data_IF_897492413566
#
_entry.id   IF_897492413566
#
_cell.length_a   1.000
_cell.length_b   1.000
_cell.length_c   1.000
_cell.angle_alpha   90.00
_cell.angle_beta   90.00
_cell.angle_gamma   90.00
#
_symmetry.space_group_name_H-M   'P 1'
#
loop_
_entity.id
_entity.type
_entity.pdbx_description
1 polymer ?
#
# COMPACT_ATOMS: atom_id res chain seq x y z
N UNK A 1 10.11 19.55 6.14
CA UNK A 1 10.74 18.33 5.37
C UNK A 1 9.59 17.20 5.38
N UNK A 2 8.80 16.90 6.24
CA UNK A 2 7.33 15.96 6.63
C UNK A 2 6.36 16.49 5.32
N UNK A 3 6.21 17.28 4.53
CA UNK A 3 5.10 17.65 3.66
C UNK A 3 5.85 17.33 2.29
N UNK A 4 7.39 17.23 2.27
CA UNK A 4 7.85 16.38 1.01
C UNK A 4 8.12 14.90 0.88
N UNK A 5 8.02 14.36 2.18
CA UNK A 5 8.10 12.76 2.22
C UNK A 5 6.53 11.95 1.83
N UNK A 6 5.17 13.06 2.69
CA UNK A 6 4.49 12.25 2.00
C UNK A 6 3.94 12.71 0.59
N UNK A 7 4.18 14.14 -0.18
CA UNK A 7 4.20 14.20 -1.62
C UNK A 7 5.23 13.10 -2.87
N UNK A 8 6.36 12.87 -1.88
CA UNK A 8 7.46 12.07 -2.43
C UNK A 8 7.06 10.29 -2.47
N UNK A 9 6.20 10.08 -1.68
CA UNK A 9 5.49 9.09 -2.20
C UNK A 9 4.66 8.82 -3.18
N UNK A 10 3.63 9.53 -4.09
CA UNK A 10 3.20 9.28 -4.30
C UNK A 10 3.73 9.73 -6.09
N UNK A 11 4.28 10.63 -5.48
CA UNK A 11 4.97 11.77 -6.89
C UNK A 11 5.71 10.54 -7.78
N UNK A 12 5.57 9.99 -9.34
CA UNK A 12 6.37 9.30 -9.95
C UNK A 12 8.01 9.87 -10.36
N UNK A 13 9.00 8.42 -9.70
CA UNK A 13 10.32 8.78 -9.80
C UNK A 13 10.79 8.14 -11.23
N UNK A 14 11.86 8.84 -12.10
CA UNK A 14 12.45 8.02 -12.85
C UNK A 14 12.69 6.57 -12.43
N UNK A 15 13.21 5.37 -13.94
CA UNK A 15 13.01 4.17 -13.91
C UNK A 15 14.94 4.67 -13.72
N UNK A 16 15.97 3.71 -13.16
CA UNK A 16 17.33 3.54 -13.66
C UNK A 16 17.93 2.20 -13.65
N UNK A 17 18.38 1.84 -14.72
CA UNK A 17 18.69 0.83 -14.91
C UNK A 17 20.63 0.86 -14.63
N UNK A 18 20.77 -0.37 -13.39
CA UNK A 18 22.35 -0.13 -13.27
C UNK A 18 22.80 -1.22 -13.64
N UNK A 19 23.73 -1.11 -14.59
CA UNK A 19 24.73 -2.69 -14.75
C UNK A 19 26.26 -2.29 -13.74
N UNK A 20 26.24 -3.96 -12.88
CA UNK A 20 26.87 -3.93 -12.28
C UNK A 20 28.52 -4.25 -12.83
N UNK A 21 29.80 -4.15 -11.65
CA UNK A 21 30.95 -5.06 -12.05
C UNK A 21 30.70 -6.56 -12.55
N UNK A 22 29.30 -6.77 -11.76
CA UNK A 22 29.34 -8.69 -11.68
C UNK A 22 28.54 -9.15 -12.86
N UNK A 23 28.04 -8.13 -13.76
CA UNK A 23 27.46 -8.81 -14.16
C UNK A 23 25.76 -8.45 -14.54
N UNK A 24 25.37 -8.16 -13.25
CA UNK A 24 24.44 -8.28 -12.77
C UNK A 24 23.61 -6.72 -13.34
N UNK A 25 22.15 -6.91 -13.71
CA UNK A 25 21.57 -5.40 -14.33
C UNK A 25 20.09 -5.52 -13.20
N UNK A 26 20.06 -3.92 -12.69
CA UNK A 26 19.18 -3.87 -11.83
C UNK A 26 18.44 -2.83 -12.44
N UNK A 27 16.87 -3.02 -12.22
CA UNK A 27 16.03 -1.61 -13.17
C UNK A 27 15.18 -1.45 -11.41
N UNK A 28 14.94 -0.04 -11.57
CA UNK A 28 14.33 0.17 -9.96
C UNK A 28 14.24 1.70 -9.92
N UNK A 29 13.66 2.58 -8.99
CA UNK A 29 13.07 3.81 -8.28
C UNK A 29 14.04 3.95 -6.96
N UNK A 30 15.24 5.07 -7.56
CA UNK A 30 16.02 5.11 -6.41
C UNK A 30 15.43 5.83 -4.92
N UNK A 31 15.17 5.69 -4.50
CA UNK A 31 14.18 6.02 -2.95
C UNK A 31 14.58 6.45 -2.17
N UNK A 32 16.31 6.13 -1.72
CA UNK A 32 17.35 7.17 -0.72
C UNK A 32 18.57 6.70 -0.83
N UNK A 33 19.35 7.85 -1.14
CA UNK A 33 21.17 7.96 -1.10
C UNK A 33 21.47 7.70 0.12
N UNK A 34 22.65 7.06 0.44
CA UNK A 34 23.33 7.41 2.00
C UNK A 34 24.90 7.29 1.78
N UNK A 35 26.04 8.04 2.35
CA UNK A 35 27.44 7.54 2.55
C UNK A 35 27.23 6.36 3.87
N UNK A 36 28.11 5.32 3.58
CA UNK A 36 28.26 4.51 4.59
C UNK A 36 29.60 3.82 4.63
N UNK A 37 30.36 3.16 5.84
CA UNK A 37 31.62 2.41 5.92
C UNK A 37 31.32 1.02 5.47
N UNK A 38 31.78 0.59 4.56
CA UNK A 38 32.05 -0.77 3.95
C UNK A 38 32.60 -1.72 5.44
N UNK A 39 31.95 -3.21 5.72
CA UNK A 39 32.29 -3.35 6.29
C UNK A 39 33.17 -4.80 6.33
N UNK A 40 33.84 -5.74 6.33
CA UNK A 40 34.74 -6.74 5.55
C UNK A 40 34.09 -7.66 5.24
N UNK A 41 32.46 -7.79 5.67
CA UNK A 41 31.50 -8.58 5.08
C UNK A 41 31.40 -8.22 3.58
N UNK A 42 31.41 -6.90 3.25
CA UNK A 42 31.04 -6.41 2.24
C UNK A 42 32.22 -6.34 0.83
N UNK A 43 33.70 -6.27 1.70
CA UNK A 43 34.90 -6.92 0.88
C UNK A 43 34.92 -8.69 0.06
N UNK A 44 34.10 -8.76 1.35
CA UNK A 44 33.86 -10.92 1.11
C UNK A 44 33.24 -10.99 0.22
N UNK A 45 32.04 -10.24 -0.11
CA UNK A 45 30.74 -10.56 -1.11
C UNK A 45 31.51 -9.88 -2.33
N UNK A 46 33.15 -9.65 -3.07
CA UNK A 46 33.18 -9.38 -4.22
C UNK A 46 34.31 -10.23 -5.12
N UNK A 47 33.68 -10.44 -5.76
CA UNK A 47 34.04 -11.66 -6.78
C UNK A 47 35.01 -11.31 -7.68
N UNK A 48 35.88 -11.73 -8.36
CA UNK A 48 36.91 -10.86 -9.54
C UNK A 48 37.93 -9.83 -9.12
N UNK A 49 38.69 -9.97 -10.45
CA UNK A 49 39.86 -8.88 -10.85
C UNK A 49 39.54 -7.52 -10.02
N UNK A 50 38.34 -7.05 -9.89
CA UNK A 50 37.76 -5.46 -9.74
C UNK A 50 37.84 -5.43 -7.66
N UNK A 51 37.68 -6.35 -7.53
CA UNK A 51 37.71 -6.92 -5.85
C UNK A 51 38.09 -5.73 -5.48
N UNK A 52 39.77 -5.83 -5.68
CA UNK A 52 40.47 -5.54 -5.45
C UNK A 52 41.19 -3.90 -5.26
N UNK A 53 40.33 -3.24 -6.93
CA UNK A 53 40.27 -1.87 -7.12
C UNK A 53 39.31 -1.41 -6.33
N UNK A 54 37.78 -1.87 -6.11
CA UNK A 54 36.80 -1.72 -4.90
C UNK A 54 37.64 -0.73 -3.80
N UNK A 55 38.50 -1.63 -3.25
CA UNK A 55 39.17 -1.62 -1.99
C UNK A 55 39.86 -0.49 -1.96
N UNK A 56 41.12 -0.76 -2.90
CA UNK A 56 41.60 0.90 -2.85
C UNK A 56 40.71 2.19 -3.10
N UNK A 57 39.91 2.21 -3.77
CA UNK A 57 38.82 3.01 -4.22
C UNK A 57 38.26 3.57 -3.20
N UNK A 58 37.88 2.70 -1.78
CA UNK A 58 37.27 3.32 -0.61
C UNK A 58 37.94 3.65 0.08
N UNK A 59 39.42 3.10 0.63
CA UNK A 59 40.68 3.54 0.68
C UNK A 59 41.21 4.78 0.80
N UNK A 60 41.27 5.21 -0.81
CA UNK A 60 41.67 6.70 -0.88
C UNK A 60 40.27 7.97 -0.51
N UNK A 61 39.46 6.94 -0.62
CA UNK A 61 38.50 7.92 -0.62
C UNK A 61 38.07 8.12 1.59
N UNK A 62 39.09 7.84 2.14
CA UNK A 62 38.97 7.87 3.63
C UNK A 62 38.08 6.61 4.33
N UNK A 63 37.65 6.06 3.84
CA UNK A 63 37.39 4.83 4.03
C UNK A 63 35.31 4.41 4.23
N UNK A 64 35.06 5.59 2.93
CA UNK A 64 33.68 5.67 2.84
C UNK A 64 33.20 5.21 1.51
N UNK A 65 32.35 4.95 1.05
CA UNK A 65 31.62 4.84 -0.06
C UNK A 65 29.93 5.33 -0.17
N UNK A 66 29.33 5.72 -1.29
CA UNK A 66 27.89 5.89 -1.45
C UNK A 66 26.87 4.72 -1.77
N UNK A 67 26.12 4.35 -1.35
CA UNK A 67 24.82 3.59 -1.85
C UNK A 67 23.36 4.10 -2.31
N UNK A 68 22.70 3.47 -3.08
CA UNK A 68 21.57 3.71 -3.39
C UNK A 68 20.65 2.79 -2.96
N UNK A 69 19.54 3.18 -2.17
CA UNK A 69 18.37 2.27 -2.02
C UNK A 69 17.54 2.20 -3.26
N UNK A 70 17.29 1.30 -4.35
CA UNK A 70 16.36 1.21 -5.16
C UNK A 70 15.50 0.06 -4.82
N UNK A 71 14.34 0.98 -4.53
CA UNK A 71 12.45 -0.06 -4.83
C UNK A 71 13.14 -0.93 -6.20
N UNK A 72 13.26 -1.82 -5.73
CA UNK A 72 12.93 -3.21 -7.21
C UNK A 72 11.91 -3.44 -7.42
N UNK A 73 11.18 -3.74 -8.51
CA UNK A 73 9.52 -4.49 -8.78
C UNK A 73 9.73 -5.81 -8.90
N UNK A 74 8.94 -6.40 -9.48
CA UNK A 74 8.77 -7.55 -9.99
C UNK A 74 8.97 -9.12 -8.74
N UNK A 75 8.31 -8.78 -7.21
CA UNK A 75 8.76 -9.15 -5.83
C UNK A 75 8.21 -10.82 -6.34
N UNK A 76 7.59 -11.76 -7.23
CA UNK A 76 7.33 -12.66 -7.78
C UNK A 76 8.52 -13.44 -8.65
N UNK A 77 9.70 -12.52 -8.85
CA UNK A 77 10.58 -12.69 -9.97
C UNK A 77 12.06 -13.17 -8.53
N UNK A 78 12.16 -11.90 -7.83
CA UNK A 78 13.27 -11.51 -6.96
C UNK A 78 13.03 -11.83 -5.80
N UNK A 79 11.68 -11.96 -4.69
CA UNK A 79 11.22 -11.81 -3.26
C UNK A 79 12.01 -11.13 -2.78
N UNK A 80 12.47 -9.93 -3.16
CA UNK A 80 12.65 -8.69 -2.51
C UNK A 80 12.47 -6.94 -3.55
N UNK A 81 11.75 -6.21 -2.09
CA UNK A 81 10.88 -5.15 -2.88
C UNK A 81 12.06 -4.03 -2.88
N UNK A 82 13.29 -3.95 -2.52
CA UNK A 82 14.46 -3.25 -2.11
C UNK A 82 15.92 -4.02 -2.16
N UNK A 83 16.15 -3.08 -2.98
CA UNK A 83 17.90 -3.20 -2.71
C UNK A 83 18.74 -2.33 -2.36
N UNK A 84 20.29 -2.34 -1.58
CA UNK A 84 20.87 -1.14 -1.86
C UNK A 84 22.13 -1.63 -2.88
N UNK A 85 22.59 -0.84 -3.69
CA UNK A 85 23.79 -0.99 -4.63
C UNK A 85 24.42 0.08 -4.29
N UNK A 86 25.65 -0.46 -3.90
CA UNK A 86 26.91 0.83 -3.68
C UNK A 86 27.49 1.29 -5.38
N UNK A 87 27.35 2.59 -4.57
CA UNK A 87 28.44 2.87 -6.22
C UNK A 87 29.43 2.88 -6.55
N UNK A 88 30.87 2.13 -6.04
CA UNK A 88 31.78 1.74 -6.12
C UNK A 88 31.35 0.18 -6.98
N UNK A 89 30.19 -0.39 -7.20
CA UNK A 89 29.79 -1.45 -8.16
C UNK A 89 29.34 -1.32 -9.05
N UNK A 90 28.69 -0.13 -9.56
CA UNK A 90 28.17 0.52 -10.40
C UNK A 90 29.22 0.47 -11.80
N UNK A 91 28.87 0.10 -13.10
CA UNK A 91 29.84 0.05 -13.92
C UNK A 91 29.00 0.91 -15.11
N UNK A 92 27.70 0.90 -15.08
CA UNK A 92 27.17 1.85 -15.79
C UNK A 92 25.21 2.33 -15.28
N UNK A 93 25.56 3.16 -15.37
CA UNK A 93 23.87 4.17 -15.12
C UNK A 93 22.67 4.28 -16.56
N UNK A 94 21.85 3.98 -16.16
CA UNK A 94 21.19 4.23 -17.35
C UNK A 94 19.67 4.80 -17.28
N UNK A 95 19.28 5.62 -17.93
CA UNK A 95 17.20 5.47 -17.92
C UNK A 95 16.85 5.63 -19.27
N UNK A 96 16.53 4.28 -18.97
CA UNK A 96 16.31 3.87 -20.54
C UNK A 96 14.41 4.32 -20.92
N UNK A 97 14.41 4.85 -22.09
CA UNK A 97 13.04 5.81 -22.72
C UNK A 97 11.86 4.34 -22.37
N UNK A 98 11.78 3.65 -22.35
CA UNK A 98 10.98 2.88 -22.37
C UNK A 98 10.96 1.26 -20.95
N UNK A 99 11.57 2.23 -20.22
CA UNK A 99 11.43 1.76 -18.52
C UNK A 99 9.68 1.80 -18.77
N UNK A 100 8.86 0.99 -18.20
CA UNK A 100 7.59 0.65 -17.65
C UNK A 100 7.53 0.60 -16.08
N UNK A 101 7.00 1.41 -15.28
CA UNK A 101 6.20 0.57 -13.93
C UNK A 101 4.47 0.53 -13.94
N UNK A 102 4.89 -0.97 -13.83
CA UNK A 102 3.46 -1.23 -13.37
C UNK A 102 2.86 -0.94 -12.12
N UNK A 103 1.72 -1.03 -11.68
CA UNK A 103 0.98 -0.98 -10.54
C UNK A 103 -0.24 -1.82 -10.88
N UNK A 104 -0.42 -3.05 -10.29
CA UNK A 104 -1.10 -4.44 -10.68
C UNK A 104 -1.68 -4.37 -9.14
N UNK A 105 -2.43 -5.03 -9.00
CA UNK A 105 -3.31 -5.43 -8.36
C UNK A 105 -3.07 -6.48 -7.48
N UNK A 106 -2.46 -7.25 -7.90
CA UNK A 106 -1.12 -8.70 -6.89
C UNK A 106 0.25 -8.23 -7.13
N UNK A 107 0.66 -8.54 -6.19
CA UNK A 107 2.60 -9.03 -6.36
C UNK A 107 3.09 -7.45 -6.60
N UNK A 108 2.49 -6.69 -5.93
CA UNK A 108 2.94 -4.99 -6.14
C UNK A 108 3.61 -4.63 -7.17
N UNK A 109 4.58 -3.50 -7.47
CA UNK A 109 5.08 -2.91 -8.25
C UNK A 109 6.00 -4.08 -9.49
N UNK A 110 5.47 -3.57 -10.58
CA UNK A 110 6.42 -4.68 -11.90
C UNK A 110 7.25 -3.15 -12.87
N UNK A 111 8.67 -3.59 -12.93
CA UNK A 111 9.26 -2.72 -14.13
C UNK A 111 10.17 -3.69 -15.17
N UNK A 112 10.06 -3.27 -16.52
CA UNK A 112 10.60 -3.78 -17.40
C UNK A 112 10.07 -3.04 -18.94
N UNK A 113 10.19 -3.62 -19.59
CA UNK A 113 10.41 -2.95 -21.00
C UNK A 113 9.43 -3.74 -21.69
N UNK A 114 8.14 -3.05 -22.54
CA UNK A 114 7.20 -3.81 -23.03
C UNK A 114 7.73 -4.84 -24.65
N UNK A 115 7.63 -5.56 -24.72
CA UNK A 115 8.35 -7.04 -25.39
C UNK A 115 7.07 -6.87 -26.64
N UNK A 116 5.85 -7.18 -26.01
CA UNK A 116 5.07 -7.62 -27.18
C UNK A 116 3.15 -7.15 -26.41
N UNK A 117 2.59 -6.70 -27.54
CA UNK A 117 1.15 -6.80 -27.01
C UNK A 117 0.25 -8.01 -27.87
N UNK A 118 -0.49 -8.75 -27.12
CA UNK A 118 -1.05 -9.90 -27.23
C UNK A 118 -2.68 -9.75 -27.37
N UNK A 119 -3.62 -10.05 -28.41
CA UNK A 119 -4.72 -10.15 -28.54
C UNK A 119 -5.19 -11.63 -29.04
N UNK A 120 -5.94 -12.40 -28.02
CA UNK A 120 -6.06 -13.89 -28.29
C UNK A 120 -4.98 -14.65 -28.29
N UNK A 121 -4.15 -14.20 -27.92
CA UNK A 121 -3.04 -15.30 -27.94
C UNK A 121 -1.85 -14.70 -29.34
N UNK A 122 -2.44 -13.70 -29.91
CA UNK A 122 -1.30 -13.56 -30.88
C UNK A 122 -0.98 -11.98 -30.90
N UNK A 123 0.22 -11.84 -31.25
CA UNK A 123 0.89 -10.68 -31.32
C UNK A 123 0.50 -9.95 -32.24
N UNK A 124 0.03 -8.62 -31.71
CA UNK A 124 -0.82 -7.67 -32.51
C UNK A 124 0.28 -6.10 -32.61
N UNK A 125 0.96 -5.94 -31.40
CA UNK A 125 2.17 -5.12 -31.55
C UNK A 125 3.18 -5.57 -30.81
N UNK A 126 4.36 -5.38 -31.35
CA UNK A 126 6.01 -5.68 -31.08
C UNK A 126 6.98 -4.39 -30.54
N UNK A 127 7.00 -3.78 -31.10
CA UNK A 127 7.54 -2.00 -31.01
C UNK A 127 7.13 -1.17 -29.60
N UNK A 128 7.91 -0.80 -28.57
CA UNK A 128 7.13 -0.51 -27.41
C UNK A 128 6.41 0.92 -27.57
N UNK A 129 6.24 1.81 -28.79
CA UNK A 129 5.47 2.79 -29.19
C UNK A 129 4.25 2.37 -29.50
N UNK A 130 4.13 0.67 -30.41
CA UNK A 130 2.57 0.26 -30.99
C UNK A 130 2.13 -0.60 -29.82
N UNK A 131 2.80 -1.32 -28.83
CA UNK A 131 2.82 -1.79 -27.60
C UNK A 131 1.74 -0.67 -26.57
N UNK A 132 2.80 0.38 -26.46
CA UNK A 132 1.90 1.44 -25.64
C UNK A 132 0.44 2.01 -26.30
N UNK A 133 0.57 2.40 -27.10
CA UNK A 133 -0.59 2.71 -28.19
C UNK A 133 -1.88 1.35 -27.94
N UNK A 134 -1.43 0.46 -27.86
CA UNK A 134 -2.55 -0.53 -28.05
C UNK A 134 -2.76 -0.54 -26.53
N UNK A 135 -2.10 -0.55 -25.66
CA UNK A 135 -2.06 -0.82 -24.04
C UNK A 135 -3.11 0.78 -23.90
N UNK A 136 -2.85 1.61 -23.94
CA UNK A 136 -3.73 3.65 -23.61
C UNK A 136 -4.92 3.06 -24.59
N UNK A 137 -5.35 2.28 -25.80
CA UNK A 137 -6.82 2.25 -26.08
C UNK A 137 -7.51 1.21 -25.17
N UNK A 138 -6.93 -0.10 -25.04
CA UNK A 138 -7.32 -0.96 -24.14
C UNK A 138 -7.81 -0.79 -22.74
N UNK A 139 -7.01 -0.27 -22.39
CA UNK A 139 -6.72 -0.78 -20.88
C UNK A 139 -7.69 0.26 -20.25
N UNK A 140 -8.30 1.27 -20.36
CA UNK A 140 -9.46 1.69 -19.84
C UNK A 140 -10.73 0.60 -19.68
N UNK A 141 -10.99 0.13 -21.37
CA UNK A 141 -12.51 -0.56 -21.36
C UNK A 141 -12.00 -1.83 -20.49
N UNK A 142 -11.15 -2.39 -20.63
CA UNK A 142 -10.76 -3.29 -19.36
C UNK A 142 -10.97 -3.19 -17.87
N UNK A 143 -10.36 -1.97 -17.95
CA UNK A 143 -10.61 -1.37 -16.28
C UNK A 143 -12.23 -1.03 -16.17
N UNK A 144 -12.99 -1.09 -17.06
CA UNK A 144 -14.43 -0.99 -16.70
C UNK A 144 -15.10 -2.11 -16.99
N UNK A 145 -14.75 -2.80 -17.38
CA UNK A 145 -15.19 -4.43 -17.30
C UNK A 145 -14.83 -4.79 -16.07
N UNK A 146 -13.35 -4.84 -15.36
CA UNK A 146 -13.11 -5.16 -14.28
C UNK A 146 -13.91 -4.58 -12.84
N UNK A 147 -14.32 -3.27 -13.19
CA UNK A 147 -15.02 -2.39 -12.12
C UNK A 147 -16.64 -3.15 -12.28
N UNK A 148 -17.23 -3.33 -13.37
CA UNK A 148 -18.67 -3.89 -13.24
C UNK A 148 -18.60 -5.45 -12.59
N UNK A 149 -17.29 -6.43 -13.33
CA UNK A 149 -17.28 -7.49 -12.39
C UNK A 149 -16.71 -7.65 -10.89
N UNK A 150 -16.38 -6.39 -10.26
CA UNK A 150 -16.36 -6.02 -9.18
C UNK A 150 -17.60 -5.78 -8.30
N UNK A 151 -18.51 -4.65 -9.15
CA UNK A 151 -19.73 -4.90 -8.27
C UNK A 151 -20.53 -6.06 -8.72
N UNK A 152 -20.75 -6.89 -9.28
CA UNK A 152 -20.99 -8.06 -9.85
C UNK A 152 -21.10 -9.05 -8.50
N UNK A 153 -19.63 -9.40 -8.21
CA UNK A 153 -19.37 -10.08 -7.15
C UNK A 153 -19.55 -9.66 -5.82
N UNK A 154 -19.58 -8.50 -5.45
CA UNK A 154 -19.94 -7.77 -3.87
C UNK A 154 -22.03 -7.72 -4.05
N UNK A 155 -22.55 -8.16 -5.16
CA UNK A 155 -23.79 -8.60 -5.17
C UNK A 155 -24.08 -9.78 -4.68
N UNK A 156 -23.02 -10.75 -5.17
CA UNK A 156 -23.08 -12.40 -4.79
C UNK A 156 -22.61 -12.38 -3.16
N UNK A 157 -21.46 -11.27 -2.63
CA UNK A 157 -21.16 -11.19 -1.31
C UNK A 157 -22.54 -10.89 -0.61
N UNK A 158 -23.30 -9.89 -0.79
CA UNK A 158 -24.63 -9.93 -0.30
C UNK A 158 -25.54 -10.93 -0.08
N UNK A 159 -25.98 -11.75 -1.28
CA UNK A 159 -27.07 -12.58 -1.50
C UNK A 159 -26.48 -13.82 -0.60
N UNK A 160 -25.06 -14.14 -0.78
CA UNK A 160 -24.46 -15.23 0.46
C UNK A 160 -24.69 -14.84 1.81
N UNK A 161 -24.36 -13.42 1.99
CA UNK A 161 -24.73 -12.87 3.45
C UNK A 161 -26.14 -13.23 4.19
N UNK A 162 -26.87 -13.27 3.52
CA UNK A 162 -28.53 -12.80 3.21
C UNK A 162 -28.60 -14.22 3.80
N UNK A 163 -27.99 -15.60 2.82
CA UNK A 163 -28.21 -16.72 3.02
C UNK A 163 -27.79 -17.30 4.78
N UNK A 164 -26.62 -16.79 4.89
CA UNK A 164 -25.61 -17.23 6.27
C UNK A 164 -26.53 -16.48 7.23
N UNK A 165 -27.02 -15.45 6.88
CA UNK A 165 -28.19 -14.64 8.21
C UNK A 165 -29.12 -15.69 8.41
N UNK A 166 -29.60 -16.55 7.51
CA UNK A 166 -31.35 -17.23 7.83
C UNK A 166 -30.44 -18.80 8.35
N UNK A 167 -29.61 -19.03 7.71
CA UNK A 167 -29.09 -20.32 8.42
C UNK A 167 -28.28 -20.22 9.75
N UNK A 168 -27.70 -18.92 10.21
CA UNK A 168 -27.73 -18.70 11.71
C UNK A 168 -28.77 -18.50 12.38
N UNK A 169 -29.83 -17.85 12.12
CA UNK A 169 -31.22 -17.48 12.58
C UNK A 169 -31.65 -19.28 12.68
N UNK A 170 -31.78 -20.00 11.76
CA UNK A 170 -32.15 -21.48 12.21
C UNK A 170 -32.04 -22.09 12.98
N UNK A 171 -30.47 -22.03 12.77
CA UNK A 171 -29.51 -22.87 13.72
C UNK A 171 -29.59 -22.24 14.89
N UNK A 172 -29.71 -21.18 15.63
CA UNK A 172 -30.18 -20.64 16.48
C UNK A 172 -31.80 -21.16 17.32
N UNK A 173 -33.30 -20.78 16.49
CA UNK A 173 -33.88 -21.75 16.86
C UNK A 173 -33.88 -23.57 17.51
N UNK A 174 -33.36 -24.07 16.44
CA UNK A 174 -32.43 -25.49 16.72
C UNK A 174 -32.00 -25.51 18.43
N UNK A 175 -31.14 -24.41 18.12
CA UNK A 175 -30.60 -25.02 19.97
C UNK A 175 -31.20 -24.12 21.08
N UNK A 176 -32.49 -23.51 20.83
CA UNK A 176 -32.81 -23.04 22.09
C UNK A 176 -34.26 -23.99 22.20
N UNK A 177 -34.62 -24.53 21.33
CA UNK A 177 -35.86 -25.30 21.47
C UNK A 177 -36.08 -26.88 20.36
N UNK A 178 -34.77 -26.85 19.84
CA UNK A 178 -35.13 -28.27 18.78
C UNK A 178 -36.10 -28.09 17.62
N UNK A 179 -35.86 -29.01 16.94
CA UNK A 179 -36.40 -29.19 15.20
C UNK A 179 -38.07 -29.39 15.32
N UNK A 180 -38.33 -30.00 16.40
CA UNK A 180 -39.44 -30.10 16.26
C UNK A 180 -40.86 -28.88 17.11
N UNK A 181 -40.45 -27.76 16.84
CA UNK A 181 -40.72 -26.29 17.22
C UNK A 181 -41.70 -25.92 16.27
N UNK A 182 -42.81 -25.16 16.43
CA UNK A 182 -43.25 -24.76 15.09
C UNK A 182 -42.54 -23.54 14.36
N UNK A 183 -41.86 -22.49 14.94
CA UNK A 183 -40.87 -21.96 14.52
C UNK A 183 -39.78 -22.15 13.90
N UNK A 184 -39.42 -23.60 14.37
CA UNK A 184 -38.21 -23.98 13.69
C UNK A 184 -38.63 -23.83 12.25
N UNK A 185 -40.35 -25.12 11.94
CA UNK A 185 -41.07 -24.86 10.73
C UNK A 185 -40.84 -24.08 10.10
N UNK A 186 -41.10 -22.86 10.34
CA UNK A 186 -41.44 -21.29 9.97
C UNK A 186 -40.30 -21.09 9.40
N UNK A 187 -39.22 -20.90 9.94
CA UNK A 187 -37.59 -20.56 9.88
C UNK A 187 -37.26 -21.42 8.52
N UNK A 188 -37.49 -22.57 8.59
CA UNK A 188 -36.98 -23.57 7.40
C UNK A 188 -37.55 -23.12 6.29
N UNK A 189 -39.08 -22.74 6.07
CA UNK A 189 -39.71 -22.44 4.96
C UNK A 189 -39.02 -20.93 4.47
N UNK A 190 -38.80 -20.16 5.42
CA UNK A 190 -38.44 -18.95 5.16
C UNK A 190 -36.94 -18.98 4.28
N UNK A 191 -35.94 -20.04 4.98
CA UNK A 191 -34.59 -20.36 4.48
C UNK A 191 -34.63 -21.01 2.77
N UNK A 192 -35.77 -22.38 3.14
CA UNK A 192 -35.93 -22.50 1.46
C UNK A 192 -36.23 -21.53 0.71
N UNK A 193 -37.06 -20.60 1.17
CA UNK A 193 -37.77 -19.19 -0.01
C UNK A 193 -36.06 -18.64 -0.36
N UNK A 194 -35.69 -18.00 0.60
CA UNK A 194 -34.51 -17.36 0.78
C UNK A 194 -33.41 -17.98 -0.25
N UNK A 195 -32.65 -19.39 -0.04
CA UNK A 195 -32.31 -20.26 -1.13
C UNK A 195 -32.84 -19.81 -1.83
N UNK A 196 -34.11 -20.43 -2.53
CA UNK A 196 -34.38 -20.12 -4.27
C UNK A 196 -33.80 -18.85 -4.64
N UNK A 197 -33.89 -17.68 -4.01
CA UNK A 197 -34.25 -16.63 -4.35
C UNK A 197 -31.94 -16.18 -4.73
N UNK A 198 -31.62 -16.80 -4.24
CA UNK A 198 -30.26 -16.76 -3.81
C UNK A 198 -29.46 -17.37 -5.18
N UNK A 199 -30.17 -19.04 -5.49
CA UNK A 199 -29.88 -19.52 -6.53
C UNK A 199 -30.23 -19.06 -8.08
N UNK A 200 -31.12 -18.69 -8.05
CA UNK A 200 -31.95 -17.56 -9.38
C UNK A 200 -30.77 -16.39 -9.78
N UNK A 201 -30.71 -15.64 -8.54
CA UNK A 201 -29.78 -14.62 -8.52
C UNK A 201 -28.13 -15.17 -8.78
N UNK A 202 -27.42 -15.77 -7.88
CA UNK A 202 -26.41 -16.38 -8.42
C UNK A 202 -26.57 -17.29 -10.02
N UNK A 203 -27.50 -17.43 -10.50
CA UNK A 203 -27.75 -18.47 -12.06
C UNK A 203 -27.76 -17.20 -12.52
N UNK A 204 -28.18 -16.03 -12.69
CA UNK A 204 -28.25 -14.68 -13.30
C UNK A 204 -26.75 -14.16 -13.54
N UNK A 205 -26.10 -13.85 -12.31
CA UNK A 205 -24.84 -12.98 -12.06
C UNK A 205 -23.21 -14.15 -12.55
N UNK A 206 -23.16 -14.99 -12.50
CA UNK A 206 -22.08 -16.00 -12.72
C UNK A 206 -21.71 -15.64 -14.55
N UNK A 207 -22.79 -15.96 -14.91
CA UNK A 207 -22.51 -15.90 -16.87
C UNK A 207 -22.15 -14.26 -16.60
N UNK A 208 -22.74 -13.34 -16.28
CA UNK A 208 -21.92 -12.13 -16.92
C UNK A 208 -20.82 -12.15 -16.16
N UNK A 209 -20.16 -12.32 -15.24
CA UNK A 209 -19.05 -12.55 -14.50
C UNK A 209 -17.92 -13.02 -15.64
N UNK A 210 -18.60 -14.76 -15.81
CA UNK A 210 -17.34 -15.44 -16.74
C UNK A 210 -17.44 -14.62 -18.31
N UNK A 211 -18.38 -14.02 -18.55
CA UNK A 211 -18.56 -13.33 -19.70
C UNK A 211 -17.47 -12.43 -20.05
N UNK A 212 -16.99 -11.45 -18.71
CA UNK A 212 -16.71 -10.45 -18.56
C UNK A 212 -14.41 -11.13 -18.33
N UNK A 213 -14.73 -12.36 -17.55
CA UNK A 213 -13.18 -12.81 -17.16
C UNK A 213 -13.41 -13.22 -18.69
N UNK A 214 -13.88 -14.23 -19.75
CA UNK A 214 -13.63 -14.45 -20.89
C UNK A 214 -12.44 -13.00 -21.85
N UNK A 215 -13.65 -11.78 -21.63
CA UNK A 215 -13.31 -10.82 -22.66
C UNK A 215 -11.93 -10.10 -21.95
N UNK A 216 -11.90 -10.06 -20.74
CA UNK A 216 -10.48 -9.45 -20.58
C UNK A 216 -9.15 -10.55 -20.74
N UNK A 217 -9.82 -11.05 -20.65
CA UNK A 217 -8.19 -12.59 -20.63
C UNK A 217 -7.57 -12.52 -21.85
N UNK A 218 -8.51 -12.08 -22.51
CA UNK A 218 -7.96 -11.53 -24.72
C UNK A 218 -6.87 -10.93 -24.45
N UNK A 219 -6.33 -9.79 -23.31
CA UNK A 219 -5.40 -9.21 -23.76
C UNK A 219 -4.64 -9.26 -22.87
N UNK A 220 -3.32 -9.25 -23.44
CA UNK A 220 -2.02 -9.20 -22.22
C UNK A 220 -1.05 -8.55 -22.35
N UNK A 221 -0.20 -8.25 -21.91
CA UNK A 221 1.18 -7.62 -22.32
C UNK A 221 2.18 -7.96 -21.93
N UNK A 222 3.06 -8.59 -22.67
CA UNK A 222 4.50 -9.43 -22.03
C UNK A 222 5.36 -7.85 -22.22
N UNK A 223 6.38 -8.17 -21.45
CA UNK A 223 7.17 -7.70 -20.79
C UNK A 223 8.74 -8.15 -20.71
N UNK A 224 9.51 -7.78 -20.61
CA UNK A 224 11.00 -8.26 -20.42
C UNK A 224 11.63 -7.20 -19.56
N UNK A 225 12.28 -8.40 -18.47
CA UNK A 225 12.88 -7.36 -17.31
C UNK A 225 14.00 -7.47 -17.49
N UNK A 226 14.90 -6.31 -16.62
CA UNK A 226 16.66 -6.17 -16.70
C UNK A 226 17.48 -7.36 -17.09
N UNK A 227 17.03 -8.66 -16.28
CA UNK A 227 17.65 -9.80 -15.80
C UNK A 227 17.44 -10.92 -17.21
N UNK A 228 16.60 -10.16 -18.22
CA UNK A 228 16.09 -11.00 -19.41
C UNK A 228 15.06 -12.16 -19.27
N UNK A 229 14.53 -11.77 -17.86
CA UNK A 229 13.06 -12.83 -17.87
C UNK A 229 12.19 -12.14 -18.63
N UNK A 230 11.03 -13.02 -19.01
CA UNK A 230 9.72 -12.27 -19.65
C UNK A 230 8.34 -12.89 -18.41
N UNK A 231 8.02 -12.22 -18.60
CA UNK A 231 6.17 -11.84 -17.92
C UNK A 231 5.13 -11.34 -18.77
N UNK A 232 4.23 -12.16 -18.89
CA UNK A 232 2.76 -11.85 -19.03
C UNK A 232 1.74 -11.59 -18.47
N UNK A 233 1.25 -10.65 -18.92
CA UNK A 233 0.41 -9.42 -17.58
C UNK A 233 -1.05 -9.96 -18.27
N UNK A 234 -1.82 -10.08 -17.65
CA UNK A 234 -3.26 -9.57 -18.50
C UNK A 234 -3.63 -8.37 -17.79
N UNK A 235 -4.18 -7.54 -18.97
CA UNK A 235 -4.46 -6.38 -18.94
C UNK A 235 -5.21 -5.82 -17.42
N UNK A 236 -6.63 -6.85 -17.16
CA UNK A 236 -7.19 -7.32 -16.24
C UNK A 236 -6.59 -6.69 -14.66
N UNK A 237 -5.13 -7.01 -14.46
CA UNK A 237 -4.24 -7.13 -13.48
C UNK A 237 -3.38 -5.41 -13.17
N UNK A 238 -3.72 -5.31 -14.58
CA UNK A 238 -3.00 -3.56 -14.46
C UNK A 238 -3.63 -2.90 -14.08
N UNK A 239 -3.56 -2.25 -12.97
CA UNK A 239 -4.28 -0.90 -12.54
C UNK A 239 -3.93 0.36 -13.32
N UNK A 240 -2.34 0.44 -13.19
CA UNK A 240 -1.66 1.82 -13.81
C UNK A 240 -0.53 1.17 -14.74
N UNK A 241 0.16 1.80 -16.02
CA UNK A 241 1.11 1.54 -16.02
C UNK A 241 1.91 3.12 -16.33
N UNK A 242 2.98 3.33 -16.50
CA UNK A 242 3.69 4.65 -16.65
C UNK A 242 5.42 4.42 -17.19
N UNK A 243 5.26 4.92 -18.37
CA UNK A 243 6.33 4.99 -19.16
C UNK A 243 7.32 6.28 -18.33
N UNK A 244 7.76 5.88 -17.01
CA UNK A 244 8.75 6.71 -16.03
C UNK A 244 9.48 7.50 -16.70
N UNK A 245 10.41 7.35 -17.47
CA UNK A 245 11.18 7.90 -18.16
C UNK A 245 10.86 9.04 -19.58
N UNK A 246 9.62 8.72 -19.75
CA UNK A 246 9.03 9.34 -20.97
C UNK A 246 8.20 11.02 -20.57
N UNK A 247 7.89 10.89 -18.99
CA UNK A 247 6.66 11.88 -18.36
C UNK A 247 7.65 13.02 -18.42
N UNK A 248 7.07 13.96 -18.87
CA UNK A 248 7.53 15.17 -18.69
C UNK A 248 6.83 15.94 -17.28
N UNK A 249 6.67 16.91 -16.62
CA UNK A 249 6.66 17.51 -15.04
C UNK A 249 4.73 17.16 -15.30
N UNK A 250 3.60 17.58 -16.33
CA UNK A 250 2.59 17.44 -16.64
C UNK A 250 1.87 15.97 -16.42
N UNK A 251 2.90 15.49 -17.04
CA UNK A 251 2.32 13.97 -17.26
C UNK A 251 2.81 13.24 -15.83
N UNK A 252 3.95 13.83 -15.07
CA UNK A 252 4.14 13.17 -13.55
C UNK A 252 3.03 13.70 -12.91
N UNK A 253 2.41 15.17 -12.84
CA UNK A 253 1.29 15.37 -11.86
C UNK A 253 -0.04 14.29 -12.46
N UNK A 254 -0.72 14.26 -13.35
CA UNK A 254 -1.28 13.58 -13.43
C UNK A 254 -1.68 12.22 -12.84
N UNK A 255 -0.04 12.04 -12.58
CA UNK A 255 0.15 10.21 -12.54
C UNK A 255 -0.34 10.58 -10.95
N UNK A 256 0.33 11.47 -10.55
CA UNK A 256 0.40 11.81 -9.10
C UNK A 256 -0.90 12.12 -8.40
N UNK A 257 -2.07 12.83 -8.96
CA UNK A 257 -3.20 13.29 -8.27
C UNK A 257 -4.10 12.04 -8.94
N UNK A 258 -3.89 11.24 -9.62
CA UNK A 258 -4.46 9.96 -10.21
C UNK A 258 -4.20 8.87 -8.65
N UNK A 259 -3.16 8.47 -8.17
CA UNK A 259 -2.51 7.79 -7.26
C UNK A 259 -3.89 7.91 -5.92
N UNK A 260 -3.66 10.15 -5.93
CA UNK A 260 -3.97 10.57 -4.50
C UNK A 260 -6.02 10.19 -4.84
N UNK A 261 -6.07 10.10 -5.68
CA UNK A 261 -8.12 9.68 -6.07
C UNK A 261 -8.06 8.68 -5.73
N UNK A 262 -7.13 7.68 -6.58
CA UNK A 262 -7.84 6.24 -6.20
C UNK A 262 -7.10 5.63 -4.97
N UNK A 263 -6.22 6.37 -4.04
CA UNK A 263 -6.37 6.38 -2.43
C UNK A 263 -7.10 6.75 -1.82
N UNK A 264 -7.76 7.54 -2.12
CA UNK A 264 -9.22 8.18 -1.39
C UNK A 264 -10.50 7.28 -1.52
N UNK A 265 -10.52 6.67 -2.50
CA UNK A 265 -11.97 6.19 -3.16
C UNK A 265 -11.95 4.86 -3.20
N UNK A 266 -10.88 3.90 -3.62
CA UNK A 266 -10.96 2.84 -3.90
C UNK A 266 -10.44 2.01 -2.76
N UNK A 267 -11.03 0.53 -2.87
CA UNK A 267 -10.30 -0.76 -1.68
C UNK A 267 -8.99 -0.60 -1.38
N UNK A 268 -8.25 -0.93 -0.28
CA UNK A 268 -7.24 -1.12 0.18
C UNK A 268 -6.63 -2.12 -0.41
N UNK A 269 -5.62 -2.49 -1.42
CA UNK A 269 -4.70 -3.62 -2.09
C UNK A 269 -3.76 -3.92 -1.42
N UNK A 270 -3.60 -5.37 -1.01
CA UNK A 270 -2.04 -5.73 -1.01
C UNK A 270 -0.80 -5.05 -1.03
N UNK A 271 -0.94 -4.36 -2.19
CA UNK A 271 0.30 -3.65 -2.49
C UNK A 271 0.46 -2.27 -1.71
N UNK A 272 -0.95 -1.72 -1.46
CA UNK A 272 -0.95 -0.58 -0.27
C UNK A 272 -0.83 -0.55 1.01
N UNK A 273 -0.64 -2.38 1.33
CA UNK A 273 0.20 -2.54 2.83
C UNK A 273 1.61 -2.90 2.89
N UNK A 274 2.34 -2.68 1.59
CA UNK A 274 4.12 -2.56 1.72
C UNK A 274 4.70 -1.45 2.76
N UNK A 275 4.27 0.04 2.40
CA UNK A 275 4.63 0.67 3.30
C UNK A 275 4.25 0.92 4.54
N UNK A 276 3.44 0.86 5.26
CA UNK A 276 2.92 0.68 6.64
C UNK A 276 1.88 1.87 6.67
N UNK A 277 1.43 3.22 5.88
CA UNK A 277 0.37 4.07 5.64
C UNK A 277 -0.73 3.39 5.81
N UNK A 278 -1.66 2.07 5.56
CA UNK A 278 -2.74 1.47 6.04
C UNK A 278 -2.68 1.80 7.50
N UNK A 279 -1.57 0.90 8.18
CA UNK A 279 -1.29 0.22 9.75
C UNK A 279 -1.77 1.63 10.05
N UNK A 280 -0.71 3.09 10.30
CA UNK A 280 -0.81 4.33 10.35
C UNK A 280 -2.16 4.72 10.39
N UNK A 281 -2.43 4.91 9.31
CA UNK A 281 -3.83 5.58 9.11
C UNK A 281 -5.03 4.66 10.01
N UNK A 282 -5.19 3.36 9.68
CA UNK A 282 -6.04 2.70 10.73
C UNK A 282 -5.68 3.29 12.31
N UNK A 283 -4.53 3.10 12.62
CA UNK A 283 -4.28 3.45 13.77
C UNK A 283 -4.68 4.79 14.51
N UNK A 284 -4.73 5.93 13.87
CA UNK A 284 -5.08 7.51 13.75
C UNK A 284 -7.17 7.00 13.82
N UNK A 285 -7.19 6.39 13.25
CA UNK A 285 -9.10 6.11 12.83
C UNK A 285 -9.33 5.56 14.15
N UNK A 286 -8.74 4.29 14.62
CA UNK A 286 -9.04 3.61 15.88
C UNK A 286 -8.78 4.67 16.93
N UNK A 287 -7.77 5.21 17.20
CA UNK A 287 -7.78 6.01 18.30
C UNK A 287 -7.94 6.78 18.32
N UNK A 288 -9.10 7.37 17.26
CA UNK A 288 -10.30 8.50 16.98
C UNK A 288 -11.41 8.34 17.39
N UNK A 289 -11.21 6.83 16.82
CA UNK A 289 -12.60 7.01 17.45
C UNK A 289 -13.06 6.31 18.98
N UNK A 290 -11.72 5.36 19.72
CA UNK A 290 -11.10 5.29 21.06
C UNK A 290 -11.31 6.47 21.73
N UNK A 291 -11.00 7.78 21.58
CA UNK A 291 -11.24 8.81 22.16
C UNK A 291 -12.50 9.47 21.80
N UNK A 292 -13.59 9.24 21.00
CA UNK A 292 -14.43 10.37 20.81
C UNK A 292 -15.29 9.71 21.43
N UNK A 293 -15.86 8.30 21.39
CA UNK A 293 -16.67 6.90 21.95
C UNK A 293 -16.15 5.95 23.48
N UNK A 294 -15.03 5.37 23.61
CA UNK A 294 -14.88 4.55 24.69
C UNK A 294 -14.01 5.83 25.75
N UNK A 295 -13.56 6.51 25.35
CA UNK A 295 -13.18 7.31 26.71
C UNK A 295 -13.93 8.45 26.86
N UNK A 296 -15.08 8.82 26.98
CA UNK A 296 -16.24 9.26 27.67
C UNK A 296 -16.94 8.39 28.32
N UNK A 297 -17.17 6.39 27.82
CA UNK A 297 -17.23 5.61 28.93
C UNK A 297 -16.41 5.47 30.12
N UNK A 298 -15.72 6.13 30.37
CA UNK A 298 -14.27 5.57 30.85
C UNK A 298 -14.00 6.74 32.00
N UNK A 299 -14.72 7.91 31.70
CA UNK A 299 -14.77 9.11 32.41
C UNK A 299 -14.21 9.98 32.48
N UNK A 300 -13.46 10.17 31.25
CA UNK A 300 -12.33 10.94 30.41
C UNK A 300 -13.68 12.13 29.90
N UNK A 301 -13.22 13.44 30.18
CA UNK A 301 -14.30 14.40 29.24
C UNK A 301 -14.46 14.20 27.53
N UNK A 302 -15.16 14.50 26.90
CA UNK A 302 -15.12 14.21 25.48
C UNK A 302 -14.24 15.16 24.75
N UNK A 303 -13.21 14.30 24.55
CA UNK A 303 -11.68 15.17 23.76
C UNK A 303 -12.26 14.78 22.43
N UNK A 304 -12.35 15.74 21.19
CA UNK A 304 -12.66 15.58 20.06
C UNK A 304 -12.04 16.48 19.68
N UNK A 305 -10.52 15.65 19.02
CA UNK A 305 -9.53 16.86 18.81
C UNK A 305 -9.34 17.41 17.70
N UNK A 306 -10.38 16.78 16.35
CA UNK A 306 -10.59 17.28 15.45
C UNK A 306 -11.74 18.93 15.58
N UNK A 307 -12.59 18.74 16.52
CA UNK A 307 -13.04 19.94 16.74
C UNK A 307 -12.25 21.03 16.98
N UNK A 308 -11.47 20.82 18.41
CA UNK A 308 -10.23 21.22 19.05
C UNK A 308 -9.44 22.04 17.97
N UNK A 309 -8.85 21.25 17.50
CA UNK A 309 -8.07 21.96 16.09
C UNK A 309 -8.67 23.12 15.55
N UNK A 310 -10.06 22.27 14.64
CA UNK A 310 -10.92 23.29 14.34
C UNK A 310 -11.42 24.78 14.93
N UNK A 311 -11.28 24.70 16.20
CA UNK A 311 -11.56 25.79 17.00
C UNK A 311 -10.09 26.98 17.06
N UNK A 312 -8.82 25.96 17.32
CA UNK A 312 -7.80 27.02 16.69
C UNK A 312 -7.34 27.52 15.53
N UNK A 313 -8.11 26.66 14.62
CA UNK A 313 -7.69 27.12 13.23
C UNK A 313 -8.85 27.71 12.38
N UNK A 314 -9.73 28.45 13.38
CA UNK A 314 -10.78 29.32 12.53
C UNK A 314 -11.95 28.64 12.53
N UNK A 315 -12.30 27.78 13.46
CA UNK A 315 -13.78 27.03 13.05
C UNK A 315 -14.03 26.42 12.07
N UNK A 316 -13.33 25.88 11.32
CA UNK A 316 -13.89 24.86 10.36
C UNK A 316 -13.37 23.36 10.42
N UNK A 317 -14.64 22.91 11.01
CA UNK A 317 -14.46 21.25 11.47
C UNK A 317 -13.56 20.59 10.44
N UNK A 318 -13.89 20.64 9.19
CA UNK A 318 -12.94 20.22 8.16
C UNK A 318 -11.82 19.97 8.35
N UNK A 319 -10.75 21.71 8.26
CA UNK A 319 -9.56 22.03 8.72
C UNK A 319 -9.43 21.13 9.99
N UNK A 320 -9.86 20.95 11.12
CA UNK A 320 -9.44 20.24 12.36
C UNK A 320 -9.29 19.04 12.31
N UNK A 321 -10.44 17.93 11.31
CA UNK A 321 -10.01 16.51 10.77
C UNK A 321 -8.85 16.51 10.29
N UNK A 322 -8.91 17.49 9.05
CA UNK A 322 -7.27 17.21 8.22
C UNK A 322 -5.81 17.88 9.00
N UNK A 323 -6.39 18.45 10.28
CA UNK A 323 -5.21 18.70 11.18
C UNK A 323 -5.26 17.52 11.78
N UNK A 324 -5.55 16.98 12.73
CA UNK A 324 -5.87 15.98 12.93
C UNK A 324 -5.18 14.22 12.64
N UNK A 325 -5.47 13.76 11.02
CA UNK A 325 -4.91 12.77 10.72
C UNK A 325 -3.51 13.38 10.20
N UNK A 326 -3.22 15.01 9.70
CA UNK A 326 -1.52 15.13 9.31
C UNK A 326 -0.79 15.14 10.64
N UNK A 327 -1.34 14.98 12.25
CA UNK A 327 -0.45 14.37 13.07
C UNK A 327 -0.30 13.49 13.10
N UNK A 328 -1.23 12.90 13.03
CA UNK A 328 -1.46 11.44 13.35
C UNK A 328 -0.53 10.56 12.27
N UNK A 329 -0.31 10.67 11.28
CA UNK A 329 0.26 10.61 9.85
C UNK A 329 2.02 11.11 10.36
N UNK A 330 1.90 12.26 10.43
CA UNK A 330 3.46 12.95 11.38
C UNK A 330 4.10 12.30 12.38
N UNK A 331 3.07 11.79 12.84
CA UNK A 331 3.86 10.68 14.37
C UNK A 331 4.08 9.39 13.39
N UNK A 332 2.99 8.89 12.73
CA UNK A 332 3.37 7.54 12.17
C UNK A 332 4.92 7.32 12.06
N UNK A 333 5.25 8.14 10.79
CA UNK A 333 6.84 8.40 9.96
C UNK A 333 7.56 8.57 10.74
N UNK A 334 7.80 9.63 11.84
CA UNK A 334 8.72 10.01 13.02
C UNK A 334 8.75 8.68 13.46
N UNK A 335 7.74 7.90 14.25
CA UNK A 335 7.86 6.58 14.77
C UNK A 335 9.33 5.54 13.87
N UNK A 336 8.72 5.68 12.82
CA UNK A 336 8.97 4.39 11.48
C UNK A 336 10.32 5.52 11.47
N UNK A 337 10.80 6.10 11.49
CA UNK A 337 12.09 7.24 11.46
C UNK A 337 13.27 6.38 12.44
N UNK A 338 12.44 6.68 13.54
CA UNK A 338 13.51 6.66 14.75
C UNK A 338 13.04 5.23 15.68
N UNK A 339 12.24 4.12 15.18
CA UNK A 339 12.06 2.91 15.96
C UNK A 339 13.36 2.19 15.90
N UNK A 340 14.06 2.38 14.72
CA UNK A 340 15.17 1.40 14.85
C UNK A 340 16.46 1.92 15.64
N UNK A 341 16.67 3.33 16.74
CA UNK A 341 17.39 3.75 17.65
C UNK A 341 16.33 3.63 18.76
N UNK A 342 15.65 2.94 18.81
CA UNK A 342 15.05 3.03 20.21
C UNK A 342 14.98 1.53 20.55
N UNK A 343 15.09 1.56 22.23
CA UNK A 343 15.80 0.11 23.08
C UNK A 343 14.71 -0.96 22.98
N UNK A 344 15.07 -1.88 22.72
CA UNK A 344 13.94 -3.21 23.04
C UNK A 344 13.34 -4.13 21.99
N UNK A 345 12.31 -4.73 22.47
CA UNK A 345 11.35 -5.22 20.83
C UNK A 345 10.23 -4.37 20.75
N UNK A 346 9.70 -4.79 19.79
CA UNK A 346 9.11 -3.95 18.89
C UNK A 346 7.94 -2.86 19.82
N UNK A 347 7.35 -3.75 20.37
CA UNK A 347 6.40 -3.20 21.74
C UNK A 347 6.95 -2.48 22.74
N UNK A 348 8.10 -3.19 23.61
CA UNK A 348 8.85 -1.82 23.93
C UNK A 348 9.37 -0.48 23.42
N UNK A 349 9.80 -0.17 22.19
CA UNK A 349 10.12 0.83 20.94
C UNK A 349 8.64 1.79 20.98
N UNK A 350 7.78 0.69 20.47
CA UNK A 350 6.46 1.81 20.47
C UNK A 350 6.08 2.22 22.17
N UNK A 351 6.10 1.91 22.73
CA UNK A 351 5.99 2.27 24.46
C UNK A 351 7.18 3.37 25.00
N UNK A 352 8.22 3.62 24.18
CA UNK A 352 9.03 4.89 24.52
C UNK A 352 8.98 5.65 23.43
N UNK A 353 8.60 5.50 22.62
CA UNK A 353 8.27 6.41 21.20
C UNK A 353 6.85 7.17 22.16
N UNK A 354 6.04 6.44 23.00
CA UNK A 354 4.68 6.84 22.70
C UNK A 354 4.79 8.21 24.17
N UNK A 355 6.00 7.98 25.07
CA UNK A 355 5.81 8.99 26.35
C UNK A 355 6.58 10.28 25.68
N UNK A 356 7.09 10.39 24.18
CA UNK A 356 7.61 11.69 23.45
C UNK A 356 6.71 12.24 23.35
N UNK A 357 5.30 12.16 22.70
CA UNK A 357 3.81 12.95 22.07
C UNK A 357 3.42 12.91 23.75
N UNK A 358 2.91 12.13 24.53
CA UNK A 358 2.32 12.46 25.46
C UNK A 358 2.98 13.40 26.61
N UNK A 359 4.51 13.63 26.57
CA UNK A 359 5.19 14.57 27.40
C UNK A 359 4.66 15.90 26.66
N UNK A 360 5.03 16.19 25.27
CA UNK A 360 4.63 16.96 24.57
C UNK A 360 2.77 17.56 24.83
N UNK A 361 2.18 16.72 24.59
CA UNK A 361 0.17 16.83 25.11
C UNK A 361 0.19 17.76 26.32
N UNK A 362 0.89 16.94 27.59
CA UNK A 362 0.90 17.31 29.00
C UNK A 362 1.34 18.49 29.15
N UNK A 363 2.53 18.76 28.72
CA UNK A 363 3.57 19.99 29.01
C UNK A 363 3.05 21.46 27.89
N UNK A 364 2.65 21.09 26.86
CA UNK A 364 2.36 22.23 25.86
C UNK A 364 1.03 22.14 25.56
N UNK A 365 0.45 21.15 25.00
CA UNK A 365 -1.31 21.10 24.26
C UNK A 365 -1.96 21.60 25.35
N UNK A 366 -1.54 21.25 26.73
CA UNK A 366 -3.31 21.18 27.39
C UNK A 366 -3.02 22.35 28.12
N UNK A 367 -1.78 22.99 28.16
CA UNK A 367 -1.60 24.04 29.03
C UNK A 367 -2.20 25.06 28.20
N UNK A 368 -1.85 25.09 26.84
CA UNK A 368 -2.43 26.06 25.80
C UNK A 368 -4.14 26.64 25.80
N UNK A 369 -4.50 25.13 26.11
CA UNK A 369 -5.64 24.89 25.97
C UNK A 369 -6.29 25.30 27.22
N UNK A 370 -5.89 26.21 28.49
CA UNK A 370 -6.43 26.36 29.92
C UNK A 370 -6.29 25.27 30.79
N UNK A 371 -5.96 24.07 30.46
CA UNK A 371 -6.17 22.91 31.12
C UNK A 371 -5.09 22.49 32.31
N UNK A 372 -4.79 21.94 33.24
CA UNK A 372 -3.94 21.91 34.46
C UNK A 372 -3.00 20.94 33.74
N UNK A 373 -1.43 20.59 33.89
CA UNK A 373 -0.77 19.66 33.49
C UNK A 373 -1.45 18.91 34.13
N UNK A 374 -0.93 17.72 33.18
CA UNK A 374 -1.45 16.27 34.10
C UNK A 374 -2.92 16.21 34.46
N UNK A 375 -4.25 16.74 33.62
CA UNK A 375 -5.17 16.83 34.19
C UNK A 375 -5.65 15.09 33.55
N UNK A 376 -6.22 14.25 34.39
CA UNK A 376 -6.79 12.94 34.34
C UNK A 376 -5.26 12.15 34.53
N UNK A 377 -4.19 12.23 34.52
CA UNK A 377 -2.92 11.38 34.91
C UNK A 377 -3.33 10.28 35.97
N UNK A 378 -3.53 10.63 36.98
CA UNK A 378 -4.02 10.59 38.29
C UNK A 378 -4.68 8.81 37.97
N UNK A 379 -5.84 9.37 37.37
CA UNK A 379 -6.73 8.22 36.95
C UNK A 379 -6.51 6.99 35.75
N UNK A 380 -5.52 7.54 34.84
CA UNK A 380 -4.77 6.89 34.06
C UNK A 380 -3.46 5.94 35.06
N UNK A 381 -3.05 6.18 35.66
CA UNK A 381 -1.93 5.84 36.77
C UNK A 381 -2.63 4.66 37.66
N UNK A 382 -3.40 5.28 37.76
CA UNK A 382 -4.59 4.39 39.11
C UNK A 382 -4.99 3.41 38.69
N UNK A 383 -5.76 3.19 37.44
CA UNK A 383 -5.74 2.40 36.25
C UNK A 383 -5.07 1.21 35.67
N UNK A 384 -4.01 1.61 35.77
CA UNK A 384 -2.65 0.86 35.33
C UNK A 384 -2.10 -0.16 36.41
N UNK A 385 -2.71 0.22 37.19
CA UNK A 385 -2.32 -0.45 38.39
C UNK A 385 -3.32 -1.82 39.23
N UNK A 386 -4.18 -1.72 38.62
CA UNK A 386 -5.25 -2.62 38.72
C UNK A 386 -4.87 -3.33 37.64
#
# INVERSE_FOLDING_TARGET
FIFFQGISTFWPAPLVQLGLRDGRTILGEVTRRETFRPEERFYATLEGPWAGEVRAQVEAAGGVAKRELLRTGNFELTNTHFQWVSDVLIEHQDEPTWALLLERLSWGRFYGFPAQFLTDGKVVADTPEAIWNAFQELHGEVRERWQHRRDLEAQIGRVNDSLEDARLELRGIELRGGKDTPEWTAERRRLEVIQARADQSLAEIQPKIQAIVKQNNRHQLMLSTADGQTAQLALADIVRAVPANQLGFGGKLQVYLSRWWEFLTDDPREANSEGGVYPAIFGTVLMTIVGLFLAPMMGIPKMDPAAMLAGAMGGHLALGWAAHFMIGIVLALIYAAVASWLPGPPWLRGAWYGVAPWLMLELAVLPMMGMPLFAGSVVLAAASLV
#
